data_IF_538304355939
#
_entry.id   IF_538304355939
#
_cell.length_a   1.000
_cell.length_b   1.000
_cell.length_c   1.000
_cell.angle_alpha   90.00
_cell.angle_beta   90.00
_cell.angle_gamma   90.00
#
_symmetry.space_group_name_H-M   'P 1'
#
loop_
_entity.id
_entity.type
_entity.pdbx_description
1 polymer ?
#
# COMPACT_ATOMS: atom_id res chain seq x y z
N UNK A 1 2.99 10.08 -11.63
CA UNK A 1 2.94 8.45 -10.71
C UNK A 1 2.87 9.04 -9.21
N UNK A 2 2.35 8.66 -8.52
CA UNK A 2 2.22 8.92 -7.09
C UNK A 2 2.93 7.80 -6.59
N UNK A 3 3.77 7.93 -5.69
CA UNK A 3 4.72 6.57 -4.70
C UNK A 3 4.02 6.89 -3.30
N UNK A 4 4.07 5.98 -2.78
CA UNK A 4 3.99 5.80 -1.48
C UNK A 4 4.34 4.89 -0.28
N UNK A 5 5.05 5.19 0.84
CA UNK A 5 5.58 4.12 1.23
C UNK A 5 5.14 3.68 2.65
N UNK A 6 5.03 2.30 2.52
CA UNK A 6 3.75 1.28 3.39
C UNK A 6 4.32 0.82 4.28
N UNK A 7 5.76 0.10 4.34
CA UNK A 7 6.43 -0.03 5.17
C UNK A 7 8.23 0.56 5.34
N UNK A 8 8.78 0.51 6.59
CA UNK A 8 10.18 1.09 6.03
C UNK A 8 11.08 0.06 4.76
N UNK A 9 10.61 -0.82 4.75
CA UNK A 9 11.48 -1.18 3.47
C UNK A 9 10.62 -1.39 2.53
N UNK A 10 9.73 -0.67 2.41
CA UNK A 10 8.80 -0.79 0.84
C UNK A 10 7.95 0.56 0.81
N UNK A 11 7.88 0.95 -0.88
CA UNK A 11 7.50 2.16 -1.37
C UNK A 11 6.77 1.42 -2.96
N UNK A 12 5.55 1.55 -2.87
CA UNK A 12 4.82 1.33 -3.89
C UNK A 12 3.78 2.62 -4.37
N UNK A 13 3.81 2.13 -5.40
CA UNK A 13 2.93 3.13 -6.97
C UNK A 13 1.70 3.00 -6.96
N UNK A 14 0.87 4.08 -6.28
CA UNK A 14 -0.76 4.15 -5.88
C UNK A 14 -1.55 3.56 -7.18
N UNK A 15 -1.01 4.01 -8.29
CA UNK A 15 -2.05 3.92 -9.28
C UNK A 15 -1.66 2.25 -10.31
N UNK A 16 -0.60 1.72 -9.14
CA UNK A 16 -0.94 0.23 -9.41
C UNK A 16 -0.97 -0.95 -8.09
N UNK A 17 -1.76 -0.17 -6.99
CA UNK A 17 -2.73 -0.59 -6.08
C UNK A 17 -4.03 -1.21 -6.79
N UNK A 18 -3.97 -2.88 -7.13
CA UNK A 18 -5.45 -3.53 -7.26
C UNK A 18 -6.39 -3.72 -6.12
N UNK A 19 -5.72 -4.33 -4.96
CA UNK A 19 -6.90 -4.25 -3.79
C UNK A 19 -5.67 -4.07 -2.78
N UNK A 20 -6.70 -3.90 -1.24
CA UNK A 20 -5.93 -4.00 0.08
C UNK A 20 -6.94 -5.19 0.71
N UNK A 21 -5.97 -5.45 0.92
CA UNK A 21 -6.51 -6.96 2.18
C UNK A 21 -6.27 -7.33 3.32
N UNK A 22 -7.18 -6.42 4.35
CA UNK A 22 -6.50 -6.55 6.08
C UNK A 22 -5.69 -6.00 6.49
N UNK A 23 -3.95 -6.37 6.63
CA UNK A 23 -3.06 -5.31 6.80
C UNK A 23 -1.95 -5.39 5.52
N UNK A 24 -2.56 -5.90 4.21
CA UNK A 24 -1.30 -6.08 3.16
C UNK A 24 -2.27 -5.05 1.67
N UNK A 25 -1.52 -4.70 0.67
CA UNK A 25 -1.88 -4.58 -0.39
C UNK A 25 -1.78 -5.03 -1.56
N UNK A 26 -2.66 -5.63 -2.48
CA UNK A 26 -2.18 -6.19 -3.33
C UNK A 26 -1.47 -5.21 -4.75
N UNK A 27 -0.16 -5.15 -5.47
CA UNK A 27 0.34 -4.33 -6.34
C UNK A 27 0.87 -5.54 -7.27
N UNK A 28 -0.07 -5.40 -8.34
CA UNK A 28 -0.09 -6.30 -9.87
C UNK A 28 -0.28 -7.74 -8.46
N UNK A 29 1.09 -8.86 -9.07
CA UNK A 29 0.41 -9.93 -8.58
C UNK A 29 1.32 -10.61 -6.89
N UNK A 30 1.41 -8.88 -6.43
CA UNK A 30 2.56 -9.16 -5.16
C UNK A 30 1.90 -9.21 -3.87
N UNK A 31 2.08 -9.37 -2.60
CA UNK A 31 0.95 -9.13 -1.77
C UNK A 31 2.08 -8.41 -0.91
N UNK A 32 2.21 -7.49 -0.52
CA UNK A 32 3.05 -6.80 0.23
C UNK A 32 2.94 -6.20 1.51
N UNK A 33 3.30 -6.66 2.63
CA UNK A 33 2.75 -6.16 4.02
C UNK A 33 2.77 -4.46 4.34
N UNK A 34 1.70 -4.05 4.60
CA UNK A 34 1.88 -2.91 5.45
C UNK A 34 1.43 -2.49 6.86
N UNK A 35 2.80 -1.97 6.91
CA UNK A 35 3.00 -1.43 8.35
C UNK A 35 1.62 -0.16 9.43
N UNK A 36 1.53 -0.81 10.29
CA UNK A 36 0.32 -0.46 11.00
C UNK A 36 0.12 1.39 10.84
N UNK A 37 1.43 2.08 11.25
CA UNK A 37 1.75 3.31 11.36
C UNK A 37 1.24 3.93 9.56
N UNK A 38 1.37 3.27 8.45
CA UNK A 38 1.39 3.50 7.40
C UNK A 38 0.08 3.87 6.83
N UNK A 39 -1.11 2.69 7.63
CA UNK A 39 -1.88 1.68 6.94
C UNK A 39 -3.28 2.77 6.84
N UNK A 40 -3.69 3.90 7.50
CA UNK A 40 -4.08 5.04 7.66
C UNK A 40 -4.23 5.98 6.46
N UNK A 41 -2.45 6.53 6.43
CA UNK A 41 -2.43 7.20 5.27
C UNK A 41 -2.82 6.41 3.97
N UNK A 42 -2.33 4.91 3.31
CA UNK A 42 -2.83 3.98 3.26
C UNK A 42 -4.10 4.56 2.30
N UNK A 43 -5.00 4.10 3.19
CA UNK A 43 -6.31 4.13 3.69
C UNK A 43 -7.20 5.61 2.45
N UNK A 44 -6.50 6.87 3.25
CA UNK A 44 -6.98 8.00 2.97
C UNK A 44 -6.65 8.29 1.34
N UNK A 45 -5.85 7.72 0.71
CA UNK A 45 -5.14 7.89 -0.78
C UNK A 45 -6.02 6.40 -1.71
N UNK A 46 -5.77 5.67 -0.96
CA UNK A 46 -6.62 5.11 -2.23
C UNK A 46 -8.22 4.82 -2.01
N UNK A 47 -8.67 5.25 -0.65
CA UNK A 47 -9.93 5.48 -0.75
C UNK A 47 -10.81 7.09 -1.31
#
# INVERSE_FOLDING_TARGET
ARFLQIHRSYVVALDRIRYLEGNSVCVGEEVLPVAAAYREELRRRVG
#
